data_IF_898359274167
#
_entry.id   IF_898359274167
#
_cell.length_a   1.000
_cell.length_b   1.000
_cell.length_c   1.000
_cell.angle_alpha   90.00
_cell.angle_beta   90.00
_cell.angle_gamma   90.00
#
_symmetry.space_group_name_H-M   'P 1'
#
loop_
_entity.id
_entity.type
_entity.pdbx_description
1 polymer ?
#
# COMPACT_ATOMS: atom_id res chain seq x y z
N UNK A 1 -16.06 27.48 -5.55
CA UNK A 1 -14.37 26.91 -4.78
C UNK A 1 -15.25 25.73 -4.28
N UNK A 2 -14.59 24.76 -4.66
CA UNK A 2 -14.94 23.15 -4.16
C UNK A 2 -14.81 22.43 -3.06
N UNK A 3 -15.10 22.40 -2.04
CA UNK A 3 -14.74 22.21 -0.65
C UNK A 3 -13.67 20.90 -0.73
N UNK A 4 -12.29 20.60 -0.21
CA UNK A 4 -11.73 19.36 -0.05
C UNK A 4 -12.18 18.15 0.97
N UNK A 5 -13.55 18.20 1.03
CA UNK A 5 -14.08 17.91 2.12
C UNK A 5 -14.80 16.00 1.48
N UNK A 6 -14.64 15.73 0.33
CA UNK A 6 -15.09 14.68 -0.14
C UNK A 6 -14.36 14.27 -1.27
N UNK A 7 -13.11 14.14 -0.63
CA UNK A 7 -12.17 12.80 -1.66
C UNK A 7 -11.80 11.47 -0.39
N UNK A 8 -11.93 11.67 0.81
CA UNK A 8 -12.00 10.45 1.88
C UNK A 8 -13.14 9.33 1.52
N UNK A 9 -14.03 9.50 1.47
CA UNK A 9 -15.06 8.85 1.53
C UNK A 9 -15.42 7.68 -0.05
N UNK A 10 -14.64 7.63 -0.14
CA UNK A 10 -14.31 5.86 -1.74
C UNK A 10 -12.92 5.31 -1.48
N UNK A 11 -11.89 5.52 -0.64
CA UNK A 11 -10.76 4.96 -0.52
C UNK A 11 -11.00 3.41 0.52
N UNK A 12 -10.93 2.36 -0.15
CA UNK A 12 -10.69 0.96 0.86
C UNK A 12 -9.89 1.47 2.07
N UNK A 13 -9.96 1.46 3.49
CA UNK A 13 -9.81 1.16 4.63
C UNK A 13 -8.53 -0.33 4.82
N UNK A 14 -7.31 0.01 4.70
CA UNK A 14 -6.43 -1.18 5.14
C UNK A 14 -5.97 -0.41 6.56
N UNK A 15 -6.51 -1.69 7.39
CA UNK A 15 -5.75 -1.90 8.89
C UNK A 15 -5.14 -3.10 8.71
N UNK A 16 -3.84 -3.28 9.38
CA UNK A 16 -2.39 -4.04 9.70
C UNK A 16 -2.09 -3.59 10.80
N UNK A 17 -1.89 -5.22 11.69
CA UNK A 17 -1.23 -4.95 12.67
C UNK A 17 0.61 -5.21 12.43
N UNK A 18 1.08 -4.85 12.98
CA UNK A 18 2.59 -4.73 13.47
C UNK A 18 3.41 -5.41 14.53
N UNK A 19 4.58 -5.79 14.38
CA UNK A 19 5.41 -5.77 15.67
C UNK A 19 6.04 -5.27 15.66
N UNK A 20 6.02 -4.70 17.20
CA UNK A 20 6.66 -3.22 17.62
C UNK A 20 7.98 -2.87 17.12
N UNK A 21 8.51 -3.76 17.41
CA UNK A 21 10.19 -4.25 16.41
C UNK A 21 10.27 -3.77 15.04
N UNK A 22 9.53 -4.54 14.17
CA UNK A 22 8.94 -4.13 12.67
C UNK A 22 8.50 -2.56 12.64
N UNK A 23 7.47 -1.99 13.71
CA UNK A 23 6.74 -0.97 14.00
C UNK A 23 8.16 0.33 13.49
N UNK A 24 8.90 0.02 14.79
CA UNK A 24 9.95 1.04 14.95
C UNK A 24 11.03 1.47 13.99
N UNK A 25 11.21 0.02 13.14
CA UNK A 25 12.33 0.19 12.18
C UNK A 25 11.76 0.81 11.26
N UNK A 26 10.37 0.28 10.35
CA UNK A 26 9.60 0.88 9.62
C UNK A 26 9.82 2.92 9.65
N UNK A 27 9.31 3.01 11.11
CA UNK A 27 9.27 4.28 11.48
C UNK A 27 10.50 5.09 11.78
N UNK A 28 11.59 4.38 11.53
CA UNK A 28 13.18 5.41 11.35
C UNK A 28 12.98 5.35 9.90
N UNK A 29 12.71 4.42 9.14
CA UNK A 29 12.82 4.65 7.57
C UNK A 29 11.73 5.97 7.58
N UNK A 30 10.91 5.69 7.71
CA UNK A 30 9.63 6.87 6.86
C UNK A 30 10.22 7.97 7.43
N UNK A 31 10.97 8.31 9.01
CA UNK A 31 11.34 9.52 9.53
C UNK A 31 12.82 9.96 8.49
N UNK A 32 13.17 9.47 8.02
CA UNK A 32 14.61 9.48 7.43
C UNK A 32 14.19 9.75 6.14
N UNK A 33 13.30 9.51 5.22
CA UNK A 33 13.04 10.07 3.82
C UNK A 33 11.69 11.19 4.14
N UNK A 34 10.93 11.68 5.22
CA UNK A 34 9.98 12.71 5.77
C UNK A 34 8.71 12.23 5.21
N UNK A 35 8.52 10.86 5.51
CA UNK A 35 7.52 10.35 4.86
C UNK A 35 6.91 9.78 5.96
N UNK A 36 4.97 9.08 6.01
CA UNK A 36 5.09 8.80 7.01
C UNK A 36 4.98 7.20 6.82
N UNK A 37 4.71 6.71 8.12
CA UNK A 37 4.52 5.40 7.81
C UNK A 37 3.40 4.29 6.85
N UNK A 38 2.47 5.04 7.08
CA UNK A 38 1.50 4.64 5.79
C UNK A 38 1.73 4.62 4.76
N UNK A 39 2.57 5.66 4.00
CA UNK A 39 2.99 6.52 3.02
C UNK A 39 3.95 5.12 1.94
N UNK A 40 5.15 4.72 3.20
CA UNK A 40 5.89 3.61 3.36
C UNK A 40 5.32 2.15 3.07
N UNK A 41 4.68 2.02 3.76
CA UNK A 41 4.19 0.78 3.42
C UNK A 41 3.36 0.96 2.42
N UNK A 42 2.39 1.48 2.00
CA UNK A 42 1.77 1.64 0.56
C UNK A 42 2.92 1.96 -0.54
N UNK A 43 4.04 2.25 -0.51
CA UNK A 43 4.70 2.05 -1.31
C UNK A 43 5.99 1.07 -1.66
N UNK A 44 5.86 -0.28 -0.60
CA UNK A 44 6.90 -1.28 -0.64
C UNK A 44 5.26 -2.27 -0.87
N UNK A 45 4.33 -2.02 -0.36
CA UNK A 45 3.14 -3.24 -0.67
C UNK A 45 2.43 -3.07 -2.37
N UNK A 46 2.01 -1.60 -3.01
CA UNK A 46 1.46 -1.85 -3.74
C UNK A 46 2.79 -2.23 -5.25
N UNK A 47 3.68 -1.51 -5.19
CA UNK A 47 4.46 -2.06 -6.29
C UNK A 47 4.70 -3.24 -6.28
N UNK A 48 4.38 -4.48 -5.64
CA UNK A 48 4.95 -5.71 -5.65
C UNK A 48 3.23 -6.12 -6.25
N UNK A 49 2.08 -5.98 -6.09
CA UNK A 49 1.33 -6.00 -6.69
C UNK A 49 1.01 -5.34 -7.81
N UNK A 50 1.34 -4.61 -8.43
CA UNK A 50 1.43 -3.94 -9.96
C UNK A 50 1.90 -4.83 -10.49
N UNK A 51 3.70 -5.66 -9.59
CA UNK A 51 4.20 -6.23 -10.91
C UNK A 51 3.40 -7.86 -10.85
N UNK A 52 2.72 -8.16 -10.08
CA UNK A 52 2.62 -9.48 -10.05
C UNK A 52 0.75 -9.33 -11.09
N UNK A 53 0.03 -8.56 -11.26
CA UNK A 53 -0.62 -8.33 -11.73
C UNK A 53 -0.48 -8.18 -13.51
N UNK A 54 0.90 -8.06 -13.97
CA UNK A 54 1.39 -7.85 -15.05
C UNK A 54 2.51 -9.09 -15.43
N UNK A 55 2.37 -9.77 -14.43
CA UNK A 55 2.43 -11.42 -14.70
C UNK A 55 1.63 -12.70 -14.53
N UNK A 56 0.33 -12.32 -14.28
CA UNK A 56 -1.02 -13.09 -14.25
C UNK A 56 -2.18 -12.99 -15.45
N UNK A 57 -1.82 -12.33 -16.69
CA UNK A 57 -2.75 -12.25 -17.49
C UNK A 57 -3.02 -13.23 -18.61
N UNK A 58 -1.91 -14.35 -18.77
CA UNK A 58 -1.77 -15.65 -19.49
C UNK A 58 -2.05 -17.28 -18.75
N UNK A 59 -2.85 -17.28 -17.22
CA UNK A 59 -3.26 -18.10 -16.64
C UNK A 59 -4.95 -18.41 -16.67
N UNK A 60 -5.30 -17.97 -17.11
CA UNK A 60 -7.25 -18.37 -17.14
C UNK A 60 -7.98 -18.66 -18.26
N UNK A 61 -7.21 -19.23 -18.85
CA UNK A 61 -7.80 -20.16 -20.28
C UNK A 61 -7.27 -21.63 -19.98
N UNK A 62 -7.01 -22.23 -19.34
CA UNK A 62 -6.53 -23.46 -18.95
C UNK A 62 -7.31 -24.26 -17.72
N UNK A 63 -8.89 -24.45 -18.52
CA UNK A 63 -9.76 -25.23 -17.52
C UNK A 63 -10.89 -25.59 -19.38
N UNK A 64 -10.26 -26.78 -19.92
CA UNK A 64 -11.23 -27.80 -20.33
C UNK A 64 -11.65 -28.88 -19.42
#
# INVERSE_FOLDING_TARGET
MISREIVVSRLPKFMQTLDDLIYRELEKIAKRRGITIQELIRAVIVPEWINGLNGASNKLNDWR
#
